data_IF_853012552857
#
_entry.id   IF_853012552857
#
_cell.length_a   1.000
_cell.length_b   1.000
_cell.length_c   1.000
_cell.angle_alpha   90.00
_cell.angle_beta   90.00
_cell.angle_gamma   90.00
#
_symmetry.space_group_name_H-M   'P 1'
#
loop_
_entity.id
_entity.type
_entity.pdbx_description
1 polymer ?
#
# COMPACT_ATOMS: atom_id res chain seq x y z
N UNK A 1 -16.40 -1.79 -7.34
CA UNK A 1 -15.45 -2.14 -6.22
C UNK A 1 -16.36 -1.42 -4.92
N UNK A 2 -16.06 -1.72 -3.90
CA UNK A 2 -16.80 -1.28 -2.89
C UNK A 2 -15.83 0.29 -1.78
N UNK A 3 -15.83 0.90 -1.67
CA UNK A 3 -15.40 1.84 -0.87
C UNK A 3 -14.66 1.64 0.23
N UNK A 4 -13.73 1.47 0.98
CA UNK A 4 -13.13 1.24 1.86
C UNK A 4 -13.66 2.18 3.00
N UNK A 5 -14.77 1.63 3.98
CA UNK A 5 -14.64 2.55 5.28
C UNK A 5 -13.53 3.26 5.76
N UNK A 6 -13.67 4.41 6.72
CA UNK A 6 -12.89 4.83 7.60
C UNK A 6 -11.80 4.40 8.18
N UNK A 7 -12.39 3.47 9.58
CA UNK A 7 -12.13 2.36 10.11
C UNK A 7 -10.81 1.25 9.66
N UNK A 8 -11.87 1.12 7.95
CA UNK A 8 -11.07 -0.05 7.60
C UNK A 8 -9.67 0.33 7.05
N UNK A 9 -9.52 1.69 6.32
CA UNK A 9 -8.29 2.75 5.57
C UNK A 9 -7.14 2.77 7.06
N UNK A 10 -7.93 2.95 8.01
CA UNK A 10 -6.58 3.14 9.41
C UNK A 10 -6.45 1.95 9.85
N UNK A 11 -6.93 0.83 9.92
CA UNK A 11 -6.47 -0.67 10.26
C UNK A 11 -5.79 -0.61 9.00
N UNK A 12 -5.75 -0.85 7.80
CA UNK A 12 -4.69 -1.10 6.90
C UNK A 12 -3.22 -0.34 6.94
N UNK A 13 -3.83 1.09 7.10
CA UNK A 13 -2.48 1.32 7.33
C UNK A 13 -1.63 1.17 8.58
N UNK A 14 -2.22 0.32 9.54
CA UNK A 14 -1.21 0.13 10.43
C UNK A 14 -0.67 -1.36 10.35
N UNK A 15 -1.48 -2.05 9.70
CA UNK A 15 -1.08 -3.56 9.08
C UNK A 15 -0.29 -3.14 8.37
N UNK A 16 -0.18 -2.35 7.37
CA UNK A 16 0.97 -2.37 6.33
C UNK A 16 2.05 -2.36 7.17
N UNK A 17 2.36 -1.29 8.04
CA UNK A 17 3.50 -1.03 8.90
C UNK A 17 4.17 -1.96 9.93
N UNK A 18 2.95 -3.34 10.47
CA UNK A 18 3.38 -4.31 11.36
C UNK A 18 2.35 -5.18 10.97
N UNK A 19 2.26 -6.18 9.72
CA UNK A 19 1.14 -6.99 9.59
C UNK A 19 0.90 -7.76 10.64
N UNK A 20 1.63 -7.74 11.78
CA UNK A 20 2.00 -9.07 12.82
C UNK A 20 1.22 -8.13 14.47
N UNK A 21 0.73 -6.70 14.10
CA UNK A 21 0.49 -5.83 15.28
C UNK A 21 -0.60 -6.75 16.39
N UNK A 22 -0.67 -7.09 17.55
CA UNK A 22 -1.81 -7.26 17.88
C UNK A 22 -3.25 -6.43 18.07
N UNK A 23 -4.15 -7.07 18.17
CA UNK A 23 -5.39 -6.49 18.00
C UNK A 23 -5.57 -5.79 19.08
N UNK A 24 -4.67 -5.88 20.64
CA UNK A 24 -5.06 -5.61 21.55
C UNK A 24 -4.35 -3.67 21.62
N UNK A 25 -2.68 -3.84 21.17
CA UNK A 25 -2.46 -2.76 20.50
C UNK A 25 -2.77 -1.72 19.35
N UNK A 26 -3.33 -2.42 18.27
CA UNK A 26 -4.17 -1.98 17.50
C UNK A 26 -5.35 -1.19 17.94
N UNK A 27 -6.30 -1.78 18.98
CA UNK A 27 -7.19 -1.25 19.54
C UNK A 27 -7.13 0.21 20.63
N UNK A 28 -5.61 -0.31 20.92
CA UNK A 28 -5.59 1.41 21.95
C UNK A 28 -4.68 2.38 21.02
N UNK A 29 -4.43 1.55 20.38
CA UNK A 29 -3.35 3.34 18.84
C UNK A 29 -4.82 3.70 17.88
N UNK A 30 -5.88 3.17 17.82
CA UNK A 30 -6.78 3.66 16.98
C UNK A 30 -7.69 3.55 18.01
N UNK A 31 -8.11 3.66 19.08
CA UNK A 31 -9.07 3.70 19.97
C UNK A 31 -10.42 3.00 19.57
N UNK A 32 -10.34 1.96 18.98
CA UNK A 32 -10.99 0.95 18.65
C UNK A 32 -11.65 0.10 19.57
N UNK A 33 -12.22 -0.65 20.51
CA UNK A 33 -12.77 -1.92 20.93
C UNK A 33 -12.07 -3.19 19.82
N UNK A 34 -11.41 -3.77 20.83
CA UNK A 34 -11.09 -5.21 20.32
C UNK A 34 -11.33 -6.14 19.23
N UNK A 35 -12.98 -5.73 19.70
CA UNK A 35 -14.23 -6.48 19.18
C UNK A 35 -13.71 -6.15 17.56
N UNK A 36 -14.09 -4.69 17.60
CA UNK A 36 -14.02 -4.14 16.12
C UNK A 36 -13.12 -4.15 15.41
N UNK A 37 -12.31 -3.78 15.86
CA UNK A 37 -10.66 -3.50 15.52
C UNK A 37 -10.53 -5.86 14.53
N UNK A 38 -10.86 -6.60 15.61
CA UNK A 38 -11.20 -7.80 15.24
C UNK A 38 -11.98 -8.55 13.91
N UNK A 39 -13.30 -7.87 14.23
CA UNK A 39 -13.86 -7.90 12.73
C UNK A 39 -13.75 -7.38 11.64
N UNK A 40 -13.52 -6.08 11.75
CA UNK A 40 -12.94 -5.17 10.30
C UNK A 40 -12.08 -6.16 9.68
N UNK A 41 -10.76 -6.39 10.77
CA UNK A 41 -10.07 -7.05 9.91
C UNK A 41 -10.02 -8.58 9.11
N UNK A 42 -11.16 -8.89 10.03
CA UNK A 42 -11.37 -10.73 9.54
C UNK A 42 -12.28 -10.35 8.22
N UNK A 43 -13.03 -9.14 7.84
CA UNK A 43 -14.07 -8.58 6.92
C UNK A 43 -12.99 -8.39 5.72
N UNK A 44 -12.14 -7.38 5.93
CA UNK A 44 -10.96 -6.86 4.94
C UNK A 44 -10.48 -8.29 4.55
N UNK A 45 -9.89 -9.12 4.99
CA UNK A 45 -9.31 -10.54 4.73
C UNK A 45 -10.59 -11.38 3.93
N UNK A 46 -11.81 -11.59 4.07
CA UNK A 46 -12.95 -12.16 3.79
C UNK A 46 -13.37 -11.75 2.13
N UNK A 47 -13.17 -10.38 2.17
CA UNK A 47 -13.60 -9.61 0.92
C UNK A 47 -12.30 -9.61 -0.14
N UNK A 48 -11.13 -10.30 0.77
CA UNK A 48 -9.71 -10.31 -0.74
C UNK A 48 -9.24 -8.76 -0.72
N UNK A 49 -9.89 -8.09 0.44
CA UNK A 49 -8.77 -6.80 0.39
C UNK A 49 -7.62 -7.02 1.41
N UNK A 50 -7.89 -8.06 2.24
CA UNK A 50 -6.59 -8.06 2.52
C UNK A 50 -6.04 -9.53 1.82
N UNK A 51 -5.41 -9.94 1.04
CA UNK A 51 -5.10 -11.67 0.29
C UNK A 51 -4.22 -12.24 1.18
N UNK A 52 -3.17 -11.50 1.92
CA UNK A 52 -2.31 -12.11 3.01
C UNK A 52 -1.99 -11.65 4.17
N UNK A 53 -1.76 -11.67 5.14
CA UNK A 53 -0.51 -11.31 6.31
C UNK A 53 1.17 -12.04 5.64
N UNK A 54 1.65 -11.07 5.70
CA UNK A 54 3.19 -10.93 5.43
C UNK A 54 4.58 -10.27 5.84
N UNK A 55 5.21 -10.80 6.23
CA UNK A 55 6.70 -10.39 6.93
C UNK A 55 7.34 -9.38 5.26
N UNK A 56 8.31 -8.81 5.62
CA UNK A 56 9.27 -8.21 4.64
C UNK A 56 10.59 -8.72 5.30
N UNK A 57 11.59 -9.85 4.19
CA UNK A 57 12.50 -9.81 5.13
C UNK A 57 13.76 -8.80 4.57
N UNK A 58 14.67 -8.94 5.22
CA UNK A 58 15.88 -8.16 5.00
C UNK A 58 16.52 -9.11 3.59
N UNK A 59 17.50 -8.02 2.78
CA UNK A 59 17.77 -8.66 1.39
C UNK A 59 19.09 -9.19 1.49
N UNK A 60 19.64 -8.51 2.54
CA UNK A 60 21.38 -9.89 2.84
C UNK A 60 20.92 -10.98 4.38
N UNK A 61 19.06 -12.02 3.84
CA UNK A 61 19.07 -13.04 4.40
C UNK A 61 18.22 -13.40 3.39
N UNK A 62 18.02 -13.14 1.93
CA UNK A 62 17.10 -13.59 0.32
C UNK A 62 18.79 -13.96 0.06
N UNK A 63 18.70 -14.68 -0.20
CA UNK A 63 19.35 -15.37 -1.90
C UNK A 63 19.47 -14.69 -3.32
N UNK A 64 20.78 -13.97 -3.30
CA UNK A 64 20.88 -13.58 -4.60
C UNK A 64 19.62 -13.96 -5.53
N UNK A 65 18.94 -12.82 -5.73
CA UNK A 65 18.05 -12.66 -6.47
C UNK A 65 18.67 -12.36 -7.69
N UNK A 66 19.04 -12.45 -9.39
CA UNK A 66 19.50 -11.98 -9.98
C UNK A 66 18.56 -11.18 -10.78
N UNK A 67 18.39 -10.12 -11.02
CA UNK A 67 17.33 -8.65 -11.03
C UNK A 67 17.56 -8.10 -12.43
N UNK A 68 16.83 -8.17 -13.47
CA UNK A 68 16.61 -7.76 -14.95
C UNK A 68 15.87 -6.72 -14.84
N UNK A 69 16.42 -5.41 -15.40
CA UNK A 69 15.67 -4.06 -15.87
C UNK A 69 15.55 -4.30 -17.13
N UNK A 70 14.25 -4.03 -18.41
CA UNK A 70 14.19 -4.24 -19.46
C UNK A 70 13.32 -2.89 -20.17
N UNK A 71 13.77 -2.27 -21.33
CA UNK A 71 13.15 -1.54 -22.04
C UNK A 71 12.66 -2.19 -23.13
N UNK A 72 11.46 -2.26 -23.60
CA UNK A 72 10.33 -2.73 -24.55
C UNK A 72 10.00 -2.28 -25.26
N UNK A 73 9.56 -2.31 -26.78
CA UNK A 73 8.52 -1.36 -28.02
C UNK A 73 7.00 -2.17 -27.87
N UNK A 74 7.45 -2.88 -27.19
CA UNK A 74 5.96 -3.93 -27.03
C UNK A 74 5.77 -4.42 -25.77
N UNK A 75 4.39 -4.21 -25.55
CA UNK A 75 3.98 -4.95 -24.50
C UNK A 75 3.78 -5.97 -24.18
N UNK A 76 4.59 -6.68 -23.05
CA UNK A 76 5.08 -7.90 -22.76
C UNK A 76 3.22 -8.76 -22.93
N UNK A 77 3.62 -10.01 -23.06
CA UNK A 77 2.41 -10.89 -23.60
C UNK A 77 2.00 -11.45 -22.17
N UNK A 78 2.62 -11.55 -20.94
CA UNK A 78 3.11 -12.09 -19.66
C UNK A 78 3.62 -11.19 -18.48
N UNK A 79 2.47 -10.11 -18.26
CA UNK A 79 2.87 -9.55 -17.36
C UNK A 79 3.34 -10.24 -15.95
N UNK A 80 2.55 -11.21 -15.48
CA UNK A 80 2.63 -11.94 -14.08
C UNK A 80 4.27 -12.17 -14.03
N UNK A 81 4.93 -12.71 -15.28
CA UNK A 81 6.39 -12.51 -14.92
C UNK A 81 7.87 -11.99 -14.49
N UNK A 82 6.72 -10.40 -14.20
CA UNK A 82 7.46 -9.33 -14.38
C UNK A 82 6.85 -9.16 -12.49
N UNK A 83 8.19 -8.93 -11.81
CA UNK A 83 7.69 -7.96 -10.29
C UNK A 83 6.91 -6.37 -10.77
N UNK A 84 7.54 -5.78 -11.75
CA UNK A 84 6.87 -4.70 -11.74
C UNK A 84 6.88 -4.34 -13.29
N UNK A 85 5.68 -3.96 -13.75
CA UNK A 85 5.96 -3.08 -15.22
C UNK A 85 5.31 -2.12 -15.45
N UNK A 86 5.65 -0.67 -16.07
CA UNK A 86 5.38 0.49 -16.13
C UNK A 86 5.76 1.12 -17.96
N UNK A 87 4.09 1.42 -18.09
CA UNK A 87 4.08 2.44 -19.40
C UNK A 87 4.69 3.77 -19.30
N UNK A 88 5.67 3.87 -20.35
CA UNK A 88 6.24 5.08 -20.61
C UNK A 88 5.62 6.09 -21.41
N UNK A 89 5.45 7.53 -21.07
CA UNK A 89 4.76 8.45 -22.07
C UNK A 89 4.81 8.36 -23.50
N UNK A 90 5.89 7.71 -24.29
CA UNK A 90 6.29 7.42 -25.51
C UNK A 90 5.92 6.20 -25.97
N UNK A 91 5.49 5.53 -24.89
CA UNK A 91 4.67 3.85 -25.38
C UNK A 91 5.52 3.26 -25.39
N UNK A 92 7.01 2.94 -24.80
CA UNK A 92 7.78 1.85 -24.34
C UNK A 92 7.35 1.47 -23.23
N UNK A 93 7.62 0.28 -22.76
CA UNK A 93 7.49 -0.61 -22.04
C UNK A 93 9.33 -1.11 -20.68
N UNK A 94 8.56 -0.51 -19.37
CA UNK A 94 9.64 -0.44 -18.53
C UNK A 94 9.20 -1.97 -17.41
N UNK A 95 10.33 -2.89 -17.69
CA UNK A 95 9.89 -4.24 -16.90
C UNK A 95 11.00 -4.42 -15.90
N UNK A 96 10.39 -4.50 -14.98
CA UNK A 96 11.41 -5.85 -13.71
C UNK A 96 11.30 -7.04 -13.25
N UNK A 97 12.16 -7.96 -13.96
CA UNK A 97 12.13 -9.19 -13.28
C UNK A 97 13.16 -9.47 -12.04
N UNK A 98 12.33 -10.44 -11.29
CA UNK A 98 13.26 -10.93 -10.38
C UNK A 98 13.55 -12.57 -10.22
N UNK A 99 14.49 -13.17 -10.41
CA UNK A 99 14.85 -14.95 -10.59
C UNK A 99 15.80 -15.19 -9.65
N UNK A 100 15.98 -16.91 -9.25
CA UNK A 100 16.92 -17.01 -8.44
C UNK A 100 18.01 -17.14 -9.33
N UNK A 101 18.04 -17.06 -11.03
CA UNK A 101 19.30 -17.20 -11.88
C UNK A 101 18.73 -16.51 -12.97
N UNK A 102 20.15 -16.38 -13.70
CA UNK A 102 19.88 -15.94 -15.08
C UNK A 102 19.28 -16.90 -16.15
N UNK A 103 18.95 -18.06 -16.14
CA UNK A 103 17.99 -18.90 -16.54
C UNK A 103 16.87 -18.84 -17.00
N UNK A 104 16.08 -18.85 -15.47
CA UNK A 104 14.50 -18.12 -15.21
C UNK A 104 14.60 -16.71 -15.58
N UNK A 105 15.59 -15.53 -15.73
CA UNK A 105 15.39 -14.37 -16.70
C UNK A 105 15.31 -14.59 -17.97
N UNK A 106 16.40 -15.60 -18.64
CA UNK A 106 16.10 -15.60 -19.99
C UNK A 106 14.93 -16.47 -20.08
N UNK A 107 14.37 -17.34 -19.36
CA UNK A 107 12.94 -18.17 -19.88
C UNK A 107 11.91 -16.60 -19.66
N UNK A 108 11.47 -15.70 -18.68
CA UNK A 108 10.95 -15.08 -18.78
C UNK A 108 10.53 -14.43 -19.55
N UNK A 109 11.60 -13.80 -20.22
CA UNK A 109 12.16 -12.88 -21.29
C UNK A 109 11.08 -14.06 -23.20
N UNK A 110 11.58 -15.02 -22.73
CA UNK A 110 11.51 -15.24 -24.13
C UNK A 110 9.97 -15.69 -23.86
N UNK A 111 8.81 -15.94 -22.60
CA UNK A 111 7.92 -16.07 -22.63
C UNK A 111 6.86 -14.61 -22.75
N UNK A 112 7.61 -13.69 -22.96
CA UNK A 112 7.00 -12.18 -22.80
C UNK A 112 6.99 -11.94 -24.06
N UNK A 113 7.40 -12.92 -24.72
CA UNK A 113 7.45 -11.97 -26.34
C UNK A 113 7.23 -10.62 -26.86
N UNK A 114 8.22 -10.21 -26.13
CA UNK A 114 8.97 -8.34 -26.27
C UNK A 114 10.02 -8.21 -26.96
N UNK A 115 9.95 -7.14 -27.97
CA UNK A 115 10.53 -6.54 -28.85
C UNK A 115 11.86 -5.70 -27.39
N UNK A 116 12.90 -5.98 -27.14
CA UNK A 116 13.94 -5.88 -25.86
C UNK A 116 14.83 -4.72 -27.02
N UNK A 117 14.31 -3.21 -26.17
CA UNK A 117 15.33 -1.89 -26.46
C UNK A 117 16.45 -2.01 -25.96
N UNK A 118 16.51 -2.16 -24.85
CA UNK A 118 17.61 -2.47 -23.61
C UNK A 118 17.34 -3.41 -22.55
N UNK A 119 18.64 -4.27 -22.17
CA UNK A 119 18.40 -4.78 -20.91
C UNK A 119 19.70 -4.39 -20.11
N UNK A 120 19.12 -4.83 -18.71
CA UNK A 120 20.58 -4.32 -17.61
C UNK A 120 19.86 -5.62 -16.78
N UNK A 121 21.20 -6.14 -16.37
CA UNK A 121 21.41 -7.10 -15.37
C UNK A 121 21.64 -6.20 -14.35
N UNK A 122 21.09 -6.39 -13.17
CA UNK A 122 21.53 -5.61 -11.90
C UNK A 122 21.95 -6.24 -10.80
N UNK A 123 23.51 -5.87 -10.63
CA UNK A 123 24.42 -6.52 -9.50
C UNK A 123 23.43 -6.44 -8.30
N UNK A 124 23.36 -4.83 -7.74
CA UNK A 124 22.54 -5.17 -6.26
C UNK A 124 21.21 -4.24 -6.46
N UNK A 125 20.15 -4.40 -5.63
CA UNK A 125 19.60 -3.06 -5.39
C UNK A 125 19.85 -2.40 -4.10
N UNK A 126 20.26 -1.20 -4.47
CA UNK A 126 20.55 -0.28 -3.17
C UNK A 126 19.69 0.16 -2.62
N UNK A 127 18.10 0.50 -2.80
CA UNK A 127 17.25 0.92 -2.00
C UNK A 127 15.96 0.91 -2.38
N UNK A 128 14.80 0.14 -1.63
CA UNK A 128 13.57 0.51 -1.87
C UNK A 128 12.41 1.00 -1.02
N UNK A 129 11.50 1.73 -1.37
CA UNK A 129 10.49 2.52 -0.30
C UNK A 129 9.50 1.71 -1.31
N UNK A 130 8.69 0.22 -0.64
CA UNK A 130 7.80 -0.53 -0.96
C UNK A 130 6.33 0.49 0.01
N UNK A 131 6.31 1.98 -0.95
CA UNK A 131 5.21 2.62 -0.06
C UNK A 131 3.57 1.87 -0.97
N UNK A 132 2.60 0.94 0.07
CA UNK A 132 1.42 0.56 -0.21
C UNK A 132 0.34 1.76 -0.01
N UNK A 133 0.61 2.47 -1.08
CA UNK A 133 -0.57 3.72 -1.20
C UNK A 133 -1.78 3.31 -1.69
N UNK A 134 -2.43 2.99 -0.20
CA UNK A 134 -4.41 2.79 -0.38
C UNK A 134 -4.50 4.10 -0.42
N UNK A 135 -5.95 3.90 -1.40
CA UNK A 135 -7.17 4.90 -1.97
C UNK A 135 -7.43 5.22 -0.46
N UNK A 136 -7.19 6.32 -0.29
CA UNK A 136 -7.84 6.81 0.89
C UNK A 136 -8.93 7.53 0.54
N UNK A 137 -10.36 6.83 1.18
CA UNK A 137 -11.61 7.24 0.73
C UNK A 137 -12.07 8.69 0.79
N UNK A 138 -11.70 9.24 0.34
CA UNK A 138 -12.23 10.50 0.47
C UNK A 138 -12.68 11.36 1.88
N UNK A 139 -11.63 10.63 2.84
CA UNK A 139 -12.18 11.57 4.21
C UNK A 139 -12.02 13.35 3.89
N UNK A 140 -13.04 13.59 4.43
CA UNK A 140 -13.67 14.74 4.36
C UNK A 140 -13.46 15.58 6.12
N UNK A 141 -13.08 16.75 5.85
CA UNK A 141 -12.75 17.13 7.54
C UNK A 141 -14.38 17.08 8.16
N UNK A 142 -14.28 16.88 9.23
CA UNK A 142 -15.78 16.80 10.04
C UNK A 142 -16.59 17.90 10.04
N UNK A 143 -15.35 19.02 10.33
CA UNK A 143 -15.54 19.96 10.48
C UNK A 143 -15.74 21.19 9.40
N UNK A 144 -15.06 21.28 8.70
CA UNK A 144 -15.14 22.58 7.05
C UNK A 144 -15.75 21.48 6.50
N UNK A 145 -15.94 20.35 5.80
CA UNK A 145 -16.53 19.45 5.01
C UNK A 145 -15.20 19.77 4.09
N UNK A 146 -13.77 20.23 3.88
CA UNK A 146 -12.39 19.70 3.10
C UNK A 146 -11.69 18.56 2.89
N UNK A 147 -11.84 18.01 1.94
CA UNK A 147 -10.91 16.40 1.61
C UNK A 147 -9.67 16.87 2.25
N UNK A 148 -9.24 15.70 3.23
CA UNK A 148 -8.20 15.95 3.87
C UNK A 148 -7.02 14.59 2.89
N UNK A 149 -6.34 15.49 2.62
CA UNK A 149 -5.09 15.04 2.02
C UNK A 149 -4.03 14.72 2.65
N UNK A 150 -3.57 14.87 3.33
CA UNK A 150 -2.57 13.93 5.14
C UNK A 150 -3.07 13.31 5.75
N UNK A 151 -2.06 13.19 6.63
CA UNK A 151 -2.91 12.16 8.04
C UNK A 151 -3.86 13.26 8.82
N UNK A 152 -4.76 12.94 9.13
CA UNK A 152 -5.99 13.59 9.87
C UNK A 152 -5.45 13.86 11.05
N UNK A 153 -6.04 15.17 11.77
CA UNK A 153 -5.87 15.50 13.34
C UNK A 153 -7.17 14.49 14.05
N UNK A 154 -7.12 13.62 14.78
CA UNK A 154 -8.26 12.87 15.14
C UNK A 154 -8.79 13.33 16.83
N UNK A 155 -9.84 13.69 16.69
CA UNK A 155 -10.49 14.16 18.32
C UNK A 155 -11.66 13.17 18.74
N UNK A 156 -11.89 12.58 19.69
CA UNK A 156 -13.19 11.80 20.30
C UNK A 156 -14.15 12.72 20.96
N UNK A 157 -15.26 12.86 20.99
CA UNK A 157 -16.00 13.69 21.51
C UNK A 157 -17.62 12.47 21.57
N UNK A 158 -17.95 12.49 22.61
CA UNK A 158 -19.61 12.03 22.57
C UNK A 158 -19.86 10.58 22.04
N UNK A 159 -18.67 9.81 22.17
CA UNK A 159 -18.91 8.59 21.77
C UNK A 159 -18.38 8.09 20.39
N UNK A 160 -18.47 9.53 19.35
CA UNK A 160 -17.86 9.55 17.84
C UNK A 160 -16.33 10.40 17.73
N UNK A 161 -15.84 9.70 17.04
CA UNK A 161 -14.10 10.09 16.68
C UNK A 161 -14.45 10.67 15.10
N UNK A 162 -14.28 12.26 15.37
CA UNK A 162 -13.66 13.56 14.48
C UNK A 162 -12.64 13.56 14.07
N UNK A 163 -12.22 13.51 12.69
CA UNK A 163 -11.60 13.71 11.83
C UNK A 163 -11.18 14.86 11.07
N UNK A 164 -10.20 15.88 11.42
CA UNK A 164 -9.65 17.48 11.17
C UNK A 164 -8.71 17.68 9.83
N UNK A 165 -8.94 18.73 8.95
CA UNK A 165 -7.78 18.67 8.41
C UNK A 165 -6.63 19.35 8.45
N UNK A 166 -6.74 20.25 9.56
CA UNK A 166 -6.18 21.44 10.18
C UNK A 166 -6.36 21.54 11.71
N UNK A 167 -5.30 22.28 12.36
CA UNK A 167 -5.50 22.57 14.13
C UNK A 167 -6.77 23.37 14.11
N UNK A 168 -7.23 24.05 13.26
CA UNK A 168 -8.08 25.06 13.06
C UNK A 168 -9.26 24.65 13.38
N UNK A 169 -9.54 24.11 12.25
CA UNK A 169 -11.02 23.28 12.45
C UNK A 169 -11.08 22.66 13.46
N UNK A 170 -9.98 21.58 14.04
CA UNK A 170 -9.59 21.13 15.84
C UNK A 170 -10.17 22.06 16.52
N UNK A 171 -9.76 23.20 16.87
CA UNK A 171 -9.87 24.11 17.56
C UNK A 171 -11.48 24.99 17.59
N UNK A 172 -11.79 25.41 16.30
CA UNK A 172 -13.42 25.75 15.98
C UNK A 172 -14.55 24.68 16.12
N UNK A 173 -13.85 23.20 15.88
CA UNK A 173 -15.00 22.10 16.63
C UNK A 173 -14.85 21.99 18.54
N UNK A 174 -13.85 22.48 18.46
CA UNK A 174 -13.82 22.43 20.29
C UNK A 174 -14.38 23.53 20.70
N UNK A 175 -14.12 24.79 20.22
CA UNK A 175 -15.00 25.77 21.19
C UNK A 175 -16.71 25.52 20.56
N UNK A 176 -17.30 25.55 19.37
CA UNK A 176 -18.40 24.98 19.20
C UNK A 176 -19.29 23.98 19.59
N UNK A 177 -18.36 23.54 20.33
CA UNK A 177 -18.83 21.71 21.28
C UNK A 177 -18.27 21.92 22.64
N UNK A 178 -17.76 23.26 23.17
CA UNK A 178 -17.65 23.29 24.85
C UNK A 178 -18.88 23.90 25.39
N UNK A 179 -20.13 23.60 25.65
CA UNK A 179 -21.57 23.96 26.36
C UNK A 179 -21.83 22.36 26.83
#
# INVERSE_FOLDING_TARGET
>A
MDKLTETEYRILNELIQDSSEPITRLSRKLGLSRNTVSKTVRNLASRGVITRFTIEVGREYINDDVMAILITETKPTRLDLFSEIYESVDGRFIGIIKANNLAEIRKAIRESKVSIVQLFIVDKQLWSNRVINIRNPRLHCDYCGGLIRGSPIIERYHNRTYYFCCMNCLNDFRRSHRN
#
